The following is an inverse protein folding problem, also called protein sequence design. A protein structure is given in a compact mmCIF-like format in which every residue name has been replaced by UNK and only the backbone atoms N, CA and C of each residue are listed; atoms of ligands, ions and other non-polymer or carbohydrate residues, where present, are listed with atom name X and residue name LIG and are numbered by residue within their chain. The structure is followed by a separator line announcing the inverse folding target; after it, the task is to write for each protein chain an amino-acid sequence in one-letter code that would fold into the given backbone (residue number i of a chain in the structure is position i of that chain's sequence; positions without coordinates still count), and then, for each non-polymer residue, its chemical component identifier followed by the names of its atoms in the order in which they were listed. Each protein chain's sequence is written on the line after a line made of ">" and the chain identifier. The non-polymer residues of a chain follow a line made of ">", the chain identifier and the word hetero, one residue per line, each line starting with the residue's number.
data_IF_592348798305
#
_entry.id   IF_592348798305
#
_cell.length_a   1.000
_cell.length_b   1.000
_cell.length_c   1.000
_cell.angle_alpha   90.00
_cell.angle_beta   90.00
_cell.angle_gamma   90.00
#
_symmetry.space_group_name_H-M   'P 1'
#
loop_
_entity.id
_entity.type
_entity.pdbx_description
1 polymer ?
#
# COMPACT_ATOMS: atom_id res chain seq x y z
N UNK A 1 19.98 -22.87 -38.49
CA UNK A 1 19.25 -22.62 -37.42
C UNK A 1 19.42 -23.72 -36.28
N UNK A 2 20.54 -24.38 -36.43
CA UNK A 2 21.73 -24.44 -35.17
C UNK A 2 20.95 -24.71 -34.28
N UNK A 3 21.12 -25.67 -33.46
CA UNK A 3 21.52 -26.50 -32.65
C UNK A 3 20.88 -26.09 -31.19
N UNK A 4 19.79 -24.98 -31.04
CA UNK A 4 19.01 -25.14 -29.96
C UNK A 4 17.78 -26.08 -29.62
N UNK A 5 18.23 -27.28 -29.11
CA UNK A 5 17.64 -28.10 -28.43
C UNK A 5 16.20 -27.44 -28.07
N UNK A 6 15.25 -28.17 -28.03
CA UNK A 6 13.49 -27.24 -26.98
C UNK A 6 14.07 -27.36 -25.59
N UNK A 7 15.08 -28.14 -25.70
CA UNK A 7 15.61 -28.17 -23.66
C UNK A 7 15.80 -26.55 -23.68
N UNK A 8 16.87 -25.49 -24.05
CA UNK A 8 16.69 -24.51 -23.93
C UNK A 8 15.41 -23.40 -23.29
N UNK A 9 14.08 -23.88 -24.34
CA UNK A 9 13.13 -23.71 -24.26
C UNK A 9 12.35 -24.22 -22.91
N UNK A 10 12.33 -25.03 -22.98
CA UNK A 10 12.18 -26.06 -21.33
C UNK A 10 12.48 -25.36 -20.16
N UNK A 11 14.03 -25.12 -20.30
CA UNK A 11 14.79 -24.85 -18.94
C UNK A 11 14.67 -23.63 -18.66
N UNK A 12 14.22 -22.34 -19.66
CA UNK A 12 13.87 -20.95 -19.08
C UNK A 12 12.35 -21.05 -19.31
N UNK A 13 11.54 -21.15 -19.52
CA UNK A 13 10.05 -21.03 -19.68
C UNK A 13 8.70 -22.37 -18.67
N UNK A 14 8.14 -22.21 -18.51
CA UNK A 14 7.28 -23.42 -17.75
C UNK A 14 6.26 -23.75 -18.76
N UNK A 15 5.96 -25.05 -18.66
CA UNK A 15 5.11 -25.39 -20.32
C UNK A 15 3.61 -24.45 -20.11
N UNK A 16 3.32 -24.38 -18.65
CA UNK A 16 2.05 -23.29 -18.50
C UNK A 16 2.08 -22.26 -19.06
N UNK A 17 3.40 -21.65 -19.38
CA UNK A 17 3.39 -20.11 -19.81
C UNK A 17 3.94 -20.24 -20.88
N UNK A 18 3.78 -21.21 -21.62
CA UNK A 18 4.49 -21.30 -23.43
C UNK A 18 3.66 -20.97 -24.20
N UNK A 19 3.78 -20.03 -25.06
CA UNK A 19 2.45 -19.68 -26.03
C UNK A 19 1.78 -20.46 -26.89
N UNK A 20 0.91 -21.09 -27.44
CA UNK A 20 0.07 -22.40 -28.10
C UNK A 20 1.31 -22.08 -29.65
N UNK A 21 1.44 -21.03 -30.32
CA UNK A 21 2.60 -21.55 -31.14
C UNK A 21 3.64 -22.32 -30.93
N UNK A 22 4.33 -21.87 -30.13
CA UNK A 22 5.56 -22.68 -29.68
C UNK A 22 5.26 -24.50 -28.96
N UNK A 23 4.37 -24.69 -28.57
CA UNK A 23 3.79 -25.58 -28.02
C UNK A 23 3.77 -26.66 -29.52
N UNK A 24 3.10 -26.33 -30.37
CA UNK A 24 2.82 -26.60 -31.67
C UNK A 24 4.46 -27.08 -32.32
N UNK A 25 5.15 -25.80 -32.37
CA UNK A 25 6.74 -26.07 -32.93
C UNK A 25 7.57 -27.61 -32.07
N UNK A 26 7.22 -27.31 -30.56
CA UNK A 26 7.68 -28.53 -29.97
C UNK A 26 7.39 -30.02 -30.15
N UNK A 27 5.96 -29.75 -30.35
CA UNK A 27 5.42 -30.93 -30.99
C UNK A 27 5.93 -31.58 -32.26
N UNK A 28 5.51 -30.90 -32.77
CA UNK A 28 6.40 -31.04 -34.03
C UNK A 28 7.71 -31.55 -34.13
N UNK A 29 8.97 -30.82 -33.03
CA UNK A 29 10.11 -31.37 -33.25
C UNK A 29 10.34 -32.79 -32.83
N UNK A 30 9.46 -32.96 -31.69
CA UNK A 30 9.85 -34.17 -30.62
C UNK A 30 9.27 -35.38 -31.73
N UNK A 31 8.52 -35.12 -32.58
CA UNK A 31 8.02 -36.28 -33.62
C UNK A 31 9.43 -36.69 -34.35
N UNK A 32 10.33 -35.61 -34.65
CA UNK A 32 11.44 -36.52 -35.64
C UNK A 32 13.23 -36.06 -34.57
N UNK A 33 12.84 -35.83 -32.86
CA UNK A 33 14.25 -35.91 -32.44
C UNK A 33 13.96 -36.74 -31.28
N UNK A 34 14.27 -38.03 -30.99
CA UNK A 34 14.46 -39.12 -29.75
C UNK A 34 14.54 -37.72 -28.46
N UNK A 35 15.43 -37.70 -28.23
CA UNK A 35 16.56 -36.54 -26.75
C UNK A 35 14.97 -35.78 -26.56
N UNK A 36 14.37 -34.76 -27.62
CA UNK A 36 13.58 -33.58 -27.26
C UNK A 36 12.53 -34.79 -26.72
N UNK A 37 12.24 -35.37 -27.47
CA UNK A 37 11.01 -36.36 -26.70
C UNK A 37 11.33 -36.88 -25.54
N UNK A 38 12.07 -37.32 -24.98
CA UNK A 38 12.50 -37.67 -23.64
C UNK A 38 12.72 -36.42 -22.93
N UNK A 39 13.18 -35.22 -22.89
CA UNK A 39 13.57 -34.00 -22.21
C UNK A 39 11.76 -33.51 -22.09
N UNK A 40 10.78 -33.12 -23.37
CA UNK A 40 10.07 -32.88 -23.39
C UNK A 40 8.55 -34.09 -22.42
N UNK A 41 8.50 -34.94 -22.49
CA UNK A 41 8.07 -36.19 -21.87
C UNK A 41 8.78 -35.82 -19.97
N UNK A 42 9.99 -35.96 -19.74
CA UNK A 42 10.56 -35.55 -18.31
C UNK A 42 9.95 -34.01 -17.67
N UNK A 43 10.00 -33.18 -18.78
CA UNK A 43 9.28 -31.92 -18.29
C UNK A 43 7.26 -31.96 -17.80
N UNK A 44 7.09 -32.78 -18.75
CA UNK A 44 5.24 -33.18 -18.29
C UNK A 44 5.51 -33.62 -16.43
N UNK A 45 6.16 -35.16 -16.52
CA UNK A 45 6.50 -35.25 -15.51
C UNK A 45 6.61 -34.14 -14.30
N UNK A 46 7.48 -33.53 -14.76
CA UNK A 46 8.11 -33.12 -13.66
C UNK A 46 6.80 -31.64 -13.53
N UNK A 47 6.18 -30.97 -14.36
CA UNK A 47 5.53 -30.20 -14.26
C UNK A 47 4.43 -30.89 -13.48
N UNK A 48 3.92 -32.12 -13.27
CA UNK A 48 2.67 -32.96 -12.83
C UNK A 48 3.30 -32.80 -11.25
N UNK A 49 4.87 -33.39 -11.03
CA UNK A 49 4.98 -33.24 -9.65
C UNK A 49 4.95 -31.72 -8.94
N UNK A 50 5.45 -30.52 -9.56
CA UNK A 50 5.24 -29.79 -9.15
C UNK A 50 4.11 -29.24 -8.44
N UNK A 51 3.48 -29.60 -9.22
CA UNK A 51 1.64 -29.15 -9.21
C UNK A 51 1.25 -29.49 -7.99
N UNK A 52 1.81 -31.08 -7.92
CA UNK A 52 1.35 -32.03 -6.64
C UNK A 52 1.86 -31.62 -5.52
N UNK A 53 2.88 -31.28 -5.49
CA UNK A 53 4.10 -31.13 -4.00
C UNK A 53 3.48 -29.71 -3.98
N UNK A 54 2.95 -29.08 -5.00
CA UNK A 54 2.16 -27.36 -4.51
C UNK A 54 0.64 -27.25 -3.94
N UNK A 55 0.11 -28.48 -4.52
CA UNK A 55 -1.15 -28.57 -3.79
C UNK A 55 -1.10 -29.57 -2.38
N UNK A 56 -0.10 -30.31 -2.34
CA UNK A 56 -0.10 -30.60 -0.80
C UNK A 56 0.97 -29.72 0.00
N UNK A 57 1.76 -28.56 -0.36
CA UNK A 57 2.49 -27.79 0.65
C UNK A 57 1.31 -26.90 0.78
N UNK A 58 0.16 -26.63 0.32
CA UNK A 58 -0.88 -25.62 0.07
C UNK A 58 -1.96 -26.00 1.00
N UNK A 59 -2.08 -27.59 1.53
CA UNK A 59 -3.14 -27.96 2.03
C UNK A 59 -2.36 -28.27 4.00
N UNK A 60 -0.79 -28.79 3.52
CA UNK A 60 0.33 -28.78 4.70
C UNK A 60 0.74 -26.91 5.30
N UNK A 61 0.33 -26.12 4.65
CA UNK A 61 -0.03 -24.65 4.68
C UNK A 61 -0.86 -24.24 5.86
N UNK A 62 -1.90 -25.06 5.59
CA UNK A 62 -2.94 -24.87 6.81
C UNK A 62 -2.61 -25.36 7.89
N UNK A 63 -1.61 -26.61 7.80
CA UNK A 63 -0.97 -27.03 9.47
C UNK A 63 0.55 -26.33 9.68
N UNK A 64 0.62 -25.80 8.82
CA UNK A 64 2.08 -25.10 8.94
C UNK A 64 2.67 -23.95 10.54
N UNK A 65 3.35 -24.83 11.10
CA UNK A 65 4.01 -24.04 12.32
C UNK A 65 3.59 -22.24 11.94
N UNK A 66 3.39 -21.52 13.13
CA UNK A 66 3.27 -20.28 12.89
C UNK A 66 4.84 -19.76 13.15
N UNK A 67 5.26 -20.27 13.90
CA UNK A 67 6.99 -19.75 14.14
C UNK A 67 7.60 -19.48 12.75
N UNK A 68 7.35 -20.60 11.70
CA UNK A 68 8.23 -20.20 10.58
C UNK A 68 7.79 -19.63 9.64
N UNK A 69 6.10 -19.13 9.58
CA UNK A 69 5.56 -17.74 8.94
C UNK A 69 5.98 -16.42 9.33
N UNK A 70 6.03 -16.30 10.87
CA UNK A 70 6.44 -15.00 11.31
C UNK A 70 8.05 -14.81 11.41
N UNK A 71 9.01 -15.75 11.37
CA UNK A 71 10.56 -15.49 11.06
C UNK A 71 10.44 -15.31 9.64
N UNK A 72 10.00 -15.75 8.71
CA UNK A 72 10.18 -15.65 7.10
C UNK A 72 9.65 -13.92 6.96
N UNK A 73 8.64 -14.21 7.56
CA UNK A 73 7.55 -12.63 7.08
C UNK A 73 9.28 -11.49 8.06
N UNK A 74 9.70 -11.96 9.12
CA UNK A 74 10.42 -11.02 9.87
C UNK A 74 11.89 -10.78 8.67
N UNK A 75 11.72 -11.88 8.15
CA UNK A 75 13.29 -11.76 7.89
C UNK A 75 13.32 -11.10 6.19
N UNK A 76 12.18 -11.14 5.71
CA UNK A 76 11.39 -10.06 4.09
C UNK A 76 11.19 -8.50 5.08
N UNK A 77 10.95 -8.24 5.85
CA UNK A 77 11.24 -7.23 6.52
C UNK A 77 12.09 -6.59 6.52
N UNK A 78 13.39 -7.33 7.39
CA UNK A 78 14.41 -6.94 7.41
C UNK A 78 15.02 -6.89 5.86
N UNK A 79 15.02 -7.56 5.05
CA UNK A 79 15.50 -6.97 3.80
C UNK A 79 14.69 -6.08 3.09
N UNK A 80 13.24 -5.77 2.90
CA UNK A 80 12.69 -4.91 2.81
C UNK A 80 13.21 -3.34 3.64
N UNK A 81 13.25 -3.02 4.62
CA UNK A 81 14.20 -2.15 5.46
C UNK A 81 15.44 -1.52 5.51
N UNK A 82 16.34 -2.68 4.58
CA UNK A 82 17.48 -2.01 3.58
C UNK A 82 17.25 -1.87 2.73
N UNK A 83 16.10 -1.90 1.97
CA UNK A 83 15.69 -1.22 0.61
C UNK A 83 15.55 0.41 0.60
N UNK A 84 14.20 0.11 1.99
CA UNK A 84 13.85 1.54 2.27
C UNK A 84 14.39 2.70 2.38
N UNK A 85 15.36 2.02 3.00
CA UNK A 85 16.59 3.57 3.45
C UNK A 85 17.14 4.11 2.34
N UNK A 86 17.17 3.52 0.58
CA UNK A 86 17.94 3.65 -0.17
C UNK A 86 16.28 4.87 -1.08
N UNK A 87 15.35 4.47 -1.14
CA UNK A 87 14.15 4.92 -1.43
C UNK A 87 13.76 6.19 -0.58
N UNK A 88 14.15 6.24 0.91
CA UNK A 88 13.24 7.66 1.89
C UNK A 88 14.66 8.51 1.28
N UNK A 89 15.92 8.48 1.16
CA UNK A 89 17.03 9.03 1.23
C UNK A 89 16.59 9.60 -0.29
N UNK A 90 16.08 9.00 -1.21
CA UNK A 90 15.40 9.91 -2.85
C UNK A 90 14.61 10.70 -2.38
N UNK A 91 13.45 10.38 -2.05
CA UNK A 91 12.30 10.89 -1.82
C UNK A 91 12.83 12.36 -0.80
N UNK A 92 13.42 12.08 0.47
CA UNK A 92 14.41 13.45 0.88
C UNK A 92 14.63 14.21 0.14
N UNK A 93 16.04 14.17 -0.95
CA UNK A 93 16.28 14.30 -2.00
C UNK A 93 15.59 15.04 -2.40
N UNK A 94 14.18 14.64 -3.55
CA UNK A 94 13.08 15.27 -3.90
C UNK A 94 12.59 16.42 -3.16
N UNK A 95 11.81 16.21 -1.96
CA UNK A 95 11.32 16.83 -1.01
C UNK A 95 12.01 18.15 -0.27
N UNK A 96 13.24 18.06 0.32
CA UNK A 96 13.94 18.55 0.73
C UNK A 96 14.05 19.51 0.38
N UNK A 97 13.93 20.29 -0.54
CA UNK A 97 14.15 21.79 -1.01
C UNK A 97 12.78 22.32 -1.36
N UNK A 98 11.91 21.72 -0.87
CA UNK A 98 10.04 22.08 -0.53
C UNK A 98 10.72 22.66 0.95
N UNK A 99 10.88 21.97 1.59
CA UNK A 99 11.14 22.27 3.43
C UNK A 99 12.36 22.97 3.55
N UNK A 100 13.14 23.08 2.77
CA UNK A 100 13.98 24.16 2.88
C UNK A 100 14.00 25.10 2.67
N UNK A 101 12.67 25.72 1.91
CA UNK A 101 12.39 27.10 1.07
C UNK A 101 11.67 27.52 2.62
N UNK A 102 10.52 26.65 2.93
CA UNK A 102 9.79 26.76 3.81
C UNK A 102 10.41 26.94 5.70
N UNK A 103 11.83 26.74 5.67
CA UNK A 103 12.56 26.53 6.35
C UNK A 103 13.33 28.32 6.38
N UNK A 104 13.46 28.64 5.01
CA UNK A 104 14.01 29.62 4.93
C UNK A 104 13.47 30.79 4.79
N UNK A 105 11.95 30.70 4.43
CA UNK A 105 11.32 31.67 4.64
C UNK A 105 10.77 32.20 6.45
N UNK A 106 10.71 31.06 6.98
CA UNK A 106 11.24 31.09 8.65
C UNK A 106 11.69 31.91 9.40
N UNK A 107 12.84 31.13 8.63
CA UNK A 107 14.25 31.96 9.33
C UNK A 107 14.25 33.82 8.76
N UNK A 108 14.26 34.18 8.00
CA UNK A 108 13.49 35.09 7.16
C UNK A 108 12.76 36.17 7.95
N UNK A 109 11.69 35.43 8.62
CA UNK A 109 10.70 36.39 8.71
C UNK A 109 11.04 36.23 10.19
N UNK A 110 11.74 35.55 10.95
CA UNK A 110 12.49 35.51 11.98
C UNK A 110 13.59 36.67 12.54
N UNK A 111 14.34 36.68 11.14
CA UNK A 111 15.62 37.82 11.95
C UNK A 111 14.68 39.20 11.27
N UNK A 112 13.75 39.43 10.23
CA UNK A 112 12.75 40.39 10.66
C UNK A 112 12.58 41.00 11.44
N UNK A 113 11.77 40.00 11.97
CA UNK A 113 11.28 40.81 13.76
C UNK A 113 11.79 41.07 14.61
N UNK A 114 13.75 40.15 14.47
CA UNK A 114 14.73 40.62 15.37
C UNK A 114 14.77 42.24 15.29
N UNK A 115 15.50 41.98 14.00
CA UNK A 115 15.96 43.48 13.46
C UNK A 115 15.80 44.84 12.91
N UNK A 116 13.73 44.71 13.08
CA UNK A 116 12.72 46.39 13.59
C UNK A 116 11.95 45.69 14.84
N UNK A 117 12.91 46.33 16.01
CA UNK A 117 11.66 46.38 17.06
C UNK A 117 10.80 47.69 16.65
N UNK A 118 9.20 47.56 16.55
CA UNK A 118 8.46 47.88 16.15
C UNK A 118 8.64 49.14 17.23
N UNK A 119 8.51 50.61 17.54
CA UNK A 119 8.46 51.54 18.77
C UNK A 119 6.89 51.94 18.60
N UNK A 120 6.17 51.48 19.76
CA UNK A 120 4.78 51.00 19.96
C UNK A 120 5.13 53.29 20.41
N UNK A 121 3.84 53.69 20.24
CA UNK A 121 2.65 53.21 20.60
C UNK A 121 1.08 53.58 19.92
N UNK A 122 0.24 53.22 19.83
CA UNK A 122 -1.19 53.23 19.25
C UNK A 122 -1.59 53.61 18.17
N UNK A 123 -2.04 52.84 17.77
CA UNK A 123 -3.54 53.03 17.29
C UNK A 123 -4.27 51.12 16.99
N UNK A 124 -5.06 51.12 17.84
CA UNK A 124 -5.97 50.06 17.69
C UNK A 124 -6.55 50.08 16.17
N UNK A 125 -6.38 49.25 15.62
CA UNK A 125 -7.34 48.32 14.42
C UNK A 125 -7.02 46.74 14.91
N UNK A 126 -7.84 46.72 15.32
CA UNK A 126 -8.34 45.07 16.09
C UNK A 126 -9.27 44.93 14.32
N UNK A 127 -8.72 44.32 13.45
CA UNK A 127 -9.22 43.47 12.21
C UNK A 127 -9.20 42.49 12.73
N UNK A 128 -11.02 42.09 12.97
CA UNK A 128 -10.72 40.77 13.90
C UNK A 128 -10.20 39.41 13.07
N UNK A 129 -9.01 39.29 13.84
CA UNK A 129 -8.26 37.88 13.52
C UNK A 129 -9.39 37.14 15.04
N UNK A 130 -10.34 36.90 14.56
CA UNK A 130 -10.92 35.73 15.40
C UNK A 130 -9.79 34.43 15.67
N UNK A 131 -9.29 34.46 16.83
CA UNK A 131 -8.59 33.18 16.92
C UNK A 131 -8.87 32.32 17.04
N UNK A 132 -8.96 31.16 15.67
CA UNK A 132 -9.52 29.91 15.61
C UNK A 132 -8.62 28.98 16.50
N UNK A 133 -9.42 29.23 17.99
CA UNK A 133 -8.70 28.36 19.01
C UNK A 133 -9.31 27.26 19.23
N UNK A 134 -9.12 26.21 19.32
CA UNK A 134 -10.15 24.57 19.00
C UNK A 134 -11.12 24.30 20.47
N UNK A 135 -10.79 25.40 20.84
CA UNK A 135 -11.50 25.72 22.43
C UNK A 135 -13.31 26.34 22.15
N UNK A 136 -12.69 27.24 21.20
CA UNK A 136 -14.05 28.27 20.47
C UNK A 136 -14.98 27.73 19.89
N UNK A 137 -14.98 26.59 19.54
CA UNK A 137 -15.74 25.59 18.47
C UNK A 137 -16.74 25.07 19.56
N UNK A 138 -16.42 24.09 20.92
CA UNK A 138 -17.18 23.47 21.38
C UNK A 138 -18.09 24.59 22.17
N UNK A 139 -18.02 25.83 22.47
CA UNK A 139 -18.58 26.25 23.63
C UNK A 139 -20.02 27.15 22.94
N UNK A 140 -19.51 27.52 21.66
CA UNK A 140 -20.78 28.33 20.73
C UNK A 140 -21.41 27.78 19.84
N UNK A 141 -21.94 26.30 20.12
CA UNK A 141 -22.56 25.48 19.45
C UNK A 141 -24.18 25.54 19.74
N UNK A 142 -24.40 26.95 20.45
CA UNK A 142 -26.10 27.18 20.95
C UNK A 142 -26.50 28.23 20.17
N UNK A 143 -26.92 28.39 19.12
CA UNK A 143 -27.78 29.28 18.50
C UNK A 143 -27.96 28.96 17.44
N UNK A 144 -28.33 28.04 16.42
CA UNK A 144 -29.36 27.62 15.64
C UNK A 144 -29.84 26.63 15.11
N UNK A 145 -31.25 26.12 15.82
CA UNK A 145 -31.90 25.77 14.68
C UNK A 145 -32.14 24.12 14.27
N UNK A 146 -32.29 23.65 14.66
CA UNK A 146 -32.25 22.21 14.28
C UNK A 146 -32.27 20.90 15.43
N UNK A 147 -31.73 21.70 16.73
CA UNK A 147 -31.47 20.49 18.21
C UNK A 147 -33.05 20.30 19.07
N UNK A 148 -33.80 19.84 18.21
CA UNK A 148 -34.66 18.62 18.97
C UNK A 148 -34.07 18.37 20.71
N UNK A 149 -34.53 18.89 21.47
CA UNK A 149 -34.26 18.97 22.65
C UNK A 149 -34.24 17.30 23.42
N UNK A 150 -33.74 16.60 24.06
CA UNK A 150 -33.79 14.86 24.38
C UNK A 150 -34.93 14.68 24.58
N UNK A 151 -36.09 15.66 25.28
CA UNK A 151 -37.33 15.60 25.93
C UNK A 151 -38.12 15.21 24.45
N UNK A 152 -38.34 15.73 23.35
CA UNK A 152 -38.58 16.00 22.31
C UNK A 152 -38.69 14.83 21.84
N UNK A 153 -37.19 14.08 21.72
CA UNK A 153 -36.98 12.84 21.29
C UNK A 153 -37.34 11.88 21.69
N UNK A 154 -37.38 12.03 22.79
CA UNK A 154 -37.98 10.80 23.52
C UNK A 154 -39.59 10.56 23.69
N UNK A 155 -40.07 11.98 23.82
CA UNK A 155 -42.04 12.04 23.58
C UNK A 155 -42.18 11.67 21.84
N UNK A 156 -41.35 11.51 21.07
CA UNK A 156 -42.22 11.25 19.67
C UNK A 156 -41.70 9.60 19.43
N UNK A 157 -40.70 8.78 20.02
CA UNK A 157 -40.35 7.57 20.62
C UNK A 157 -41.43 6.88 20.80
N UNK A 158 -41.59 7.30 21.99
CA UNK A 158 -42.63 6.44 22.58
C UNK A 158 -44.24 6.99 22.78
N UNK A 159 -44.50 7.96 21.35
CA UNK A 159 -45.95 8.48 21.33
C UNK A 159 -46.42 7.83 20.17
N UNK A 160 -45.73 7.02 18.89
CA UNK A 160 -46.33 6.22 18.39
C UNK A 160 -46.34 4.79 18.35
N UNK A 161 -46.38 4.42 20.44
CA UNK A 161 -46.89 3.09 20.54
C UNK A 161 -47.98 3.35 21.29
N UNK A 162 -48.64 3.68 21.12
CA UNK A 162 -49.89 4.02 22.23
C UNK A 162 -51.06 4.79 21.02
N UNK A 163 -50.68 4.51 19.40
CA UNK A 163 -52.25 4.34 18.28
C UNK A 163 -52.46 2.89 18.02
N UNK A 164 -51.54 1.75 18.10
CA UNK A 164 -52.27 0.58 18.01
C UNK A 164 -52.90 -0.70 18.92
N UNK A 165 -54.72 0.67 18.91
CA UNK A 165 -55.63 -0.52 19.10
C UNK A 165 -57.19 -0.20 18.67
#
# INVERSE_FOLDING_TARGET
>A
MNESHITNILDNSSLENLPERDLLVIRAHVETCAECDRAFAAAQIAALLVKECADEAAENSGNMNPFFQTRVLAAWREQQAMTSVSAFRRLWNTTGALVASMAATTAALAVLTLVFPSSEPASQQTAALVPYSAEAVVLDQDQDSSQLTDDQTLSAIYADDNEGK
#
